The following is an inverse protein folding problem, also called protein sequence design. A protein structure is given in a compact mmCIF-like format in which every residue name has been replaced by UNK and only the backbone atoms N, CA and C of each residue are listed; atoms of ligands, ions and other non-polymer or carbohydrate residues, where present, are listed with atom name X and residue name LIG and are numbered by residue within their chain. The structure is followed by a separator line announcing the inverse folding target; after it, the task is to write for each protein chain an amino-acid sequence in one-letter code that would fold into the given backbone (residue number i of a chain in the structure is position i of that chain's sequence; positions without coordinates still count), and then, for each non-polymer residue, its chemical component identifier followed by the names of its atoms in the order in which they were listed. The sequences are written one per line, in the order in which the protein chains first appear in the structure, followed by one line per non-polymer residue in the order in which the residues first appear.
data_IF_783380243965
#
_entry.id   IF_783380243965
#
_cell.length_a   1.000
_cell.length_b   1.000
_cell.length_c   1.000
_cell.angle_alpha   90.00
_cell.angle_beta   90.00
_cell.angle_gamma   90.00
#
_symmetry.space_group_name_H-M   'P 1'
#
loop_
_entity.id
_entity.type
_entity.pdbx_description
1 polymer ?
#
# COMPACT_ATOMS: atom_id res chain seq x y z
N UNK A 1 -12.49 -4.60 2.02
CA UNK A 1 -11.51 -4.95 0.25
C UNK A 1 -10.63 -3.96 0.47
N UNK A 2 -9.14 -3.91 0.37
CA UNK A 2 -8.32 -2.92 0.60
C UNK A 2 -7.73 -2.88 -0.70
N UNK A 3 -6.60 -1.81 -0.89
CA UNK A 3 -6.28 -1.32 -2.00
C UNK A 3 -4.56 -0.99 -1.30
N UNK A 4 -3.48 -1.57 -1.79
CA UNK A 4 -2.42 -1.00 -1.27
C UNK A 4 -1.82 -0.25 -1.97
N UNK A 5 -1.19 0.47 -1.89
CA UNK A 5 -0.46 1.96 -3.18
C UNK A 5 0.71 2.16 -2.57
N UNK A 6 1.93 1.84 -3.22
CA UNK A 6 3.73 2.42 -2.72
C UNK A 6 3.48 3.32 -4.15
N UNK A 7 4.52 4.73 -3.60
CA UNK A 7 4.92 5.88 -3.76
C UNK A 7 6.03 5.37 -4.66
N UNK A 8 6.47 5.51 -5.91
CA UNK A 8 7.67 5.38 -6.77
C UNK A 8 7.85 6.41 -7.13
N UNK A 9 8.82 7.20 -7.73
CA UNK A 9 9.21 8.72 -7.55
C UNK A 9 8.44 9.91 -7.21
N UNK A 10 6.93 10.25 -7.98
CA UNK A 10 6.13 11.38 -7.72
C UNK A 10 4.89 10.43 -7.86
N UNK A 11 4.45 9.61 -8.03
CA UNK A 11 3.30 8.74 -8.63
C UNK A 11 3.13 7.11 -7.37
N UNK A 12 1.61 7.71 -6.98
CA UNK A 12 1.06 6.52 -6.15
C UNK A 12 0.63 5.04 -7.36
N UNK A 13 1.41 3.97 -6.89
CA UNK A 13 0.72 2.57 -7.93
C UNK A 13 0.26 2.00 -6.96
N UNK A 14 -0.94 0.94 -7.85
CA UNK A 14 -1.68 0.06 -6.81
C UNK A 14 -0.91 -1.12 -6.74
N UNK A 15 -0.12 -1.60 -5.75
CA UNK A 15 0.76 -2.47 -5.41
C UNK A 15 -0.36 -4.22 -4.98
N UNK A 16 -0.39 -4.76 -6.48
CA UNK A 16 -0.70 -6.05 -6.34
C UNK A 16 -2.51 -5.88 -6.21
N UNK A 17 -3.44 -7.27 -6.00
CA UNK A 17 -4.37 -7.21 -6.10
C UNK A 17 -5.11 -6.75 -5.02
N UNK A 18 -6.53 -6.16 -4.88
CA UNK A 18 -7.31 -6.08 -3.82
C UNK A 18 -7.19 -7.00 -2.06
N UNK A 19 -6.79 -6.70 -1.45
CA UNK A 19 -6.71 -7.75 -0.14
C UNK A 19 -7.83 -7.51 1.08
N UNK A 20 -7.95 -8.38 2.20
CA UNK A 20 -8.56 -8.35 3.34
C UNK A 20 -7.71 -7.51 4.20
N UNK A 21 -8.12 -6.45 5.36
CA UNK A 21 -7.01 -6.29 6.54
C UNK A 21 -7.29 -7.66 7.56
N UNK A 22 -6.94 -8.33 7.87
CA UNK A 22 -5.48 -7.66 8.14
C UNK A 22 -4.29 -7.55 7.11
N UNK A 23 -4.63 -8.63 5.77
CA UNK A 23 -3.18 -8.92 5.25
C UNK A 23 -2.66 -7.45 3.98
N UNK A 24 -3.29 -6.64 3.70
CA UNK A 24 -3.36 -5.74 4.03
C UNK A 24 -2.09 -4.49 4.23
N UNK A 25 -2.00 -4.36 5.39
CA UNK A 25 -1.49 -3.84 6.45
C UNK A 25 0.00 -4.26 6.19
N UNK A 26 0.18 -5.56 6.51
CA UNK A 26 0.91 -6.55 6.25
C UNK A 26 1.56 -6.50 5.06
N UNK A 27 1.22 -6.68 4.16
CA UNK A 27 1.87 -6.23 2.67
C UNK A 27 2.28 -4.81 2.30
N UNK A 28 1.69 -3.87 2.96
CA UNK A 28 2.20 -2.64 3.19
C UNK A 28 3.62 -2.74 3.89
N UNK A 29 3.56 -3.51 5.03
CA UNK A 29 5.16 -3.24 5.86
C UNK A 29 6.02 -3.87 4.72
N UNK A 30 5.57 -5.19 4.36
CA UNK A 30 6.63 -5.76 3.67
C UNK A 30 7.42 -5.08 2.50
N UNK A 31 6.44 -4.60 1.75
CA UNK A 31 6.70 -3.73 0.28
C UNK A 31 7.75 -2.85 0.98
N UNK A 32 7.49 -2.01 1.97
CA UNK A 32 8.10 -0.80 2.14
C UNK A 32 9.73 -1.44 2.09
N UNK A 33 9.72 -2.33 3.36
CA UNK A 33 11.12 -3.07 3.42
C UNK A 33 11.70 -3.64 2.44
N UNK A 34 10.88 -4.41 1.35
CA UNK A 34 11.99 -5.35 0.24
C UNK A 34 12.56 -4.50 -0.37
N UNK A 35 11.59 -3.39 -1.08
CA UNK A 35 11.35 -2.85 -2.38
C UNK A 35 12.42 -1.26 -2.30
N UNK A 36 13.17 -1.30 -2.66
CA UNK A 36 14.51 0.31 -2.44
C UNK A 36 13.96 1.38 -3.33
N UNK A 37 12.99 1.25 -4.31
CA UNK A 37 12.37 2.18 -4.93
C UNK A 37 11.20 3.00 -4.57
N UNK A 38 10.61 2.22 -3.44
CA UNK A 38 9.44 2.37 -2.64
C UNK A 38 9.56 3.79 -1.68
N UNK A 39 9.31 4.85 -1.67
CA UNK A 39 9.33 6.37 -0.76
C UNK A 39 8.28 5.96 0.24
N UNK A 40 7.23 5.53 0.37
CA UNK A 40 6.00 5.18 1.01
C UNK A 40 4.96 4.13 0.15
N UNK A 41 4.04 4.24 1.24
CA UNK A 41 3.18 3.24 1.00
C UNK A 41 1.93 3.46 1.86
N UNK A 42 0.88 3.08 1.44
CA UNK A 42 -0.76 3.70 2.04
C UNK A 42 -1.54 2.47 1.90
N UNK A 43 -2.50 2.44 2.25
CA UNK A 43 -3.63 1.23 2.27
C UNK A 43 -4.98 2.16 2.37
N UNK A 44 -5.54 2.22 1.31
CA UNK A 44 -7.02 2.43 0.96
C UNK A 44 -7.88 1.64 1.43
N UNK A 45 -9.19 2.06 1.83
CA UNK A 45 -10.55 1.39 1.52
C UNK A 45 -10.95 1.62 0.61
N UNK A 46 -11.96 0.80 0.17
CA UNK A 46 -12.72 0.33 -1.43
C UNK A 46 -13.31 2.19 -1.51
N UNK A 47 -13.68 3.12 -0.54
CA UNK A 47 -14.07 4.33 -0.83
C UNK A 47 -12.92 5.31 -1.25
N UNK A 48 -11.61 4.59 -0.90
CA UNK A 48 -10.50 5.76 -1.51
C UNK A 48 -10.00 6.61 0.28
N UNK A 49 -10.11 5.87 1.69
CA UNK A 49 -9.71 6.23 2.23
C UNK A 49 -8.53 5.10 3.14
N UNK A 50 -7.60 6.89 3.23
CA UNK A 50 -5.89 6.16 3.67
C UNK A 50 -6.52 5.24 5.24
N UNK A 51 -5.98 4.53 5.51
CA UNK A 51 -6.29 3.72 6.73
C UNK A 51 -5.12 3.35 7.59
N UNK A 52 -3.86 3.50 6.62
CA UNK A 52 -2.45 3.22 7.25
C UNK A 52 -1.36 3.92 5.77
N UNK A 53 -0.73 4.85 6.24
CA UNK A 53 0.22 5.57 5.43
C UNK A 53 1.61 5.34 6.69
N UNK A 54 3.01 4.96 5.51
CA UNK A 54 3.93 5.06 6.01
C UNK A 54 5.19 5.33 4.75
#
# INVERSE_FOLDING_TARGET
MYQVEVLRGKQWCPAGAHVREPHAIENAKNIQRLESDVRAVRVLDLAGWVIYSR
#
